data_IF_982867601534
#
_entry.id   IF_982867601534
#
_cell.length_a   1.000
_cell.length_b   1.000
_cell.length_c   1.000
_cell.angle_alpha   90.00
_cell.angle_beta   90.00
_cell.angle_gamma   90.00
#
_symmetry.space_group_name_H-M   'P 1'
#
loop_
_entity.id
_entity.type
_entity.pdbx_description
1 polymer ?
#
# COMPACT_ATOMS: atom_id res chain seq x y z
N UNK A 1 -7.75 18.87 1.18
CA UNK A 1 -8.01 17.89 1.60
C UNK A 1 -8.29 17.15 2.58
N UNK A 2 -8.85 15.79 2.29
CA UNK A 2 -9.75 15.62 3.62
C UNK A 2 -9.60 13.90 4.02
N UNK A 3 -9.43 13.93 4.74
CA UNK A 3 -9.09 11.98 5.11
C UNK A 3 -10.42 11.51 5.20
N UNK A 4 -10.17 10.36 4.40
CA UNK A 4 -11.59 9.70 4.46
C UNK A 4 -11.15 8.33 5.35
N UNK A 5 -9.97 7.48 5.43
CA UNK A 5 -9.51 6.39 6.17
C UNK A 5 -8.23 6.96 6.54
N UNK A 6 -8.56 6.39 8.34
CA UNK A 6 -7.21 6.94 8.61
C UNK A 6 -6.18 5.72 9.02
N UNK A 7 -6.97 4.37 8.46
CA UNK A 7 -5.92 3.23 8.78
C UNK A 7 -6.24 2.55 7.94
N UNK A 8 -6.29 1.98 6.75
CA UNK A 8 -6.81 1.71 5.72
C UNK A 8 -5.39 0.09 5.54
N UNK A 9 -5.32 -0.75 5.60
CA UNK A 9 -4.37 -1.35 5.69
C UNK A 9 -2.58 -0.87 5.63
N UNK A 10 -2.79 -0.08 6.63
CA UNK A 10 -1.31 1.05 6.88
C UNK A 10 -1.16 1.85 6.65
N UNK A 11 -2.42 2.26 5.12
CA UNK A 11 -2.49 3.33 4.68
C UNK A 11 -3.32 4.39 4.92
N UNK A 12 -3.33 5.89 5.50
CA UNK A 12 -4.30 6.78 5.57
C UNK A 12 -4.81 7.83 4.11
N UNK A 13 -5.57 7.16 3.78
CA UNK A 13 -6.26 7.79 2.61
C UNK A 13 -6.90 8.82 2.82
N UNK A 14 -6.64 9.99 1.64
CA UNK A 14 -7.02 10.99 1.63
C UNK A 14 -7.78 11.84 0.38
N UNK A 15 -8.62 12.61 0.05
CA UNK A 15 -9.17 12.91 -1.21
C UNK A 15 -8.86 14.64 -0.91
N UNK A 16 -8.72 14.94 -2.51
CA UNK A 16 -8.08 16.14 -2.66
C UNK A 16 -9.02 16.04 -3.95
N UNK A 17 -9.96 17.43 -3.94
CA UNK A 17 -10.81 17.75 -5.06
C UNK A 17 -11.06 16.39 -5.47
N UNK A 18 -10.79 16.09 -7.00
CA UNK A 18 -11.02 14.65 -7.86
C UNK A 18 -10.43 13.15 -7.96
N UNK A 19 -8.72 13.75 -7.31
CA UNK A 19 -8.30 12.78 -6.71
C UNK A 19 -8.02 12.30 -5.51
N UNK A 20 -7.58 11.01 -5.29
CA UNK A 20 -7.65 9.86 -3.67
C UNK A 20 -6.33 9.97 -4.14
N UNK A 21 -5.68 9.88 -2.69
CA UNK A 21 -4.02 9.84 -2.10
C UNK A 21 -4.12 8.81 -1.26
N UNK A 22 -3.01 7.39 -1.17
CA UNK A 22 -2.63 7.00 -0.17
C UNK A 22 -1.23 7.28 0.44
N UNK A 23 -1.34 7.37 1.83
CA UNK A 23 -0.15 8.02 2.49
C UNK A 23 0.36 6.92 2.87
N UNK A 24 1.62 6.50 3.41
CA UNK A 24 2.47 5.79 3.90
C UNK A 24 3.27 6.29 5.04
N UNK A 25 3.40 6.28 5.72
CA UNK A 25 4.59 6.90 6.92
C UNK A 25 4.99 8.12 6.11
N UNK A 26 4.13 9.18 6.18
CA UNK A 26 4.07 10.70 5.80
C UNK A 26 4.53 10.40 4.57
N UNK A 27 4.57 9.75 3.52
CA UNK A 27 4.94 9.95 1.93
C UNK A 27 3.55 8.76 1.13
N UNK A 28 3.09 10.12 0.44
CA UNK A 28 1.99 9.57 -0.63
C UNK A 28 2.94 8.26 -1.92
N UNK A 29 2.06 7.59 -1.40
CA UNK A 29 2.51 6.09 -2.11
C UNK A 29 1.81 5.29 -3.55
N UNK A 30 0.18 6.64 -3.50
CA UNK A 30 -0.76 6.12 -4.57
C UNK A 30 -1.06 7.17 -4.22
N UNK A 31 -2.07 7.39 -6.04
CA UNK A 31 -2.78 8.84 -6.30
C UNK A 31 -3.51 7.90 -7.32
N UNK A 32 -5.02 7.93 -7.58
CA UNK A 32 -5.56 7.92 -8.14
C UNK A 32 -6.75 8.58 -8.61
N UNK A 33 -7.59 8.94 -9.72
CA UNK A 33 -8.97 9.61 -9.84
C UNK A 33 -10.00 9.05 -9.30
N UNK A 34 -10.50 7.48 -9.69
CA UNK A 34 -11.46 7.05 -8.52
C UNK A 34 -10.67 6.34 -7.23
N UNK A 35 -11.50 6.34 -6.11
CA UNK A 35 -10.94 5.68 -4.96
C UNK A 35 -11.21 4.29 -5.07
N UNK A 36 -12.11 3.78 -5.63
CA UNK A 36 -11.69 2.37 -5.77
C UNK A 36 -10.13 1.98 -6.16
N UNK A 37 -9.61 2.39 -7.64
CA UNK A 37 -8.45 2.21 -7.74
C UNK A 37 -7.17 2.34 -6.76
N UNK A 38 -7.21 2.96 -6.21
CA UNK A 38 -6.53 3.45 -4.53
C UNK A 38 -6.32 2.46 -3.85
N UNK A 39 -7.41 1.64 -3.68
CA UNK A 39 -8.25 0.82 -2.45
C UNK A 39 -7.76 -0.78 -3.31
N UNK A 40 -7.80 -0.69 -4.61
CA UNK A 40 -7.26 -2.68 -5.01
C UNK A 40 -6.00 -2.04 -5.47
N UNK A 41 -5.20 -0.64 -5.68
CA UNK A 41 -3.61 -0.58 -5.46
C UNK A 41 -2.90 -0.83 -4.25
N UNK A 42 -3.94 -0.46 -3.16
CA UNK A 42 -3.18 -0.68 -1.45
C UNK A 42 -3.78 -2.41 -1.54
N UNK A 43 -4.36 -3.07 -1.39
CA UNK A 43 -4.78 -3.92 -1.43
C UNK A 43 -3.67 -5.27 -2.13
N UNK A 44 -3.30 -4.92 -3.90
CA UNK A 44 -2.24 -6.00 -4.29
C UNK A 44 -1.09 -5.32 -3.88
N UNK A 45 -0.81 -4.50 -3.32
CA UNK A 45 0.47 -4.00 -2.71
C UNK A 45 0.85 -4.88 -1.32
N UNK A 46 -0.06 -4.23 -0.61
CA UNK A 46 0.12 -5.34 0.87
C UNK A 46 -0.03 -6.37 0.53
N UNK A 47 -0.91 -6.92 -0.18
CA UNK A 47 -0.57 -8.83 -0.73
C UNK A 47 0.79 -9.41 -1.71
N UNK A 48 1.43 -8.66 -2.71
CA UNK A 48 2.83 -8.44 -2.96
C UNK A 48 3.37 -8.49 -1.42
N UNK A 49 3.73 -7.40 -0.83
CA UNK A 49 4.58 -7.23 0.68
C UNK A 49 4.19 -8.57 1.49
N UNK A 50 3.30 -9.10 1.92
CA UNK A 50 3.78 -10.38 2.68
C UNK A 50 3.62 -11.12 1.91
N UNK A 51 3.73 -11.62 0.31
CA UNK A 51 4.57 -12.36 -0.05
C UNK A 51 6.06 -12.07 -0.35
N UNK A 52 6.28 -10.98 -0.48
CA UNK A 52 7.72 -10.81 -0.38
C UNK A 52 8.59 -11.13 1.15
N UNK A 53 7.86 -10.51 2.00
CA UNK A 53 8.38 -11.13 3.55
C UNK A 53 8.36 -12.43 3.95
N UNK A 54 7.44 -12.95 2.91
CA UNK A 54 7.34 -14.62 3.17
C UNK A 54 8.71 -15.67 2.28
N UNK A 55 9.12 -14.54 1.20
CA UNK A 55 10.78 -15.20 0.26
C UNK A 55 11.51 -15.24 1.15
N UNK A 56 11.64 -13.67 1.60
CA UNK A 56 13.22 -13.71 2.50
C UNK A 56 13.76 -14.67 3.84
N UNK A 57 13.05 -15.60 3.92
CA UNK A 57 12.85 -16.88 5.13
C UNK A 57 13.82 -17.82 4.51
N UNK A 58 13.69 -18.14 3.25
CA UNK A 58 14.43 -19.27 2.52
C UNK A 58 15.17 -19.18 1.21
N UNK A 59 16.18 -18.43 1.67
CA UNK A 59 17.62 -18.35 0.02
C UNK A 59 18.88 -18.77 1.35
N UNK A 60 18.56 -19.66 2.38
CA UNK A 60 20.18 -20.26 3.09
C UNK A 60 20.28 -21.96 2.51
N UNK A 61 20.91 -21.79 1.42
CA UNK A 61 21.38 -23.14 1.11
C UNK A 61 23.18 -23.46 1.48
N UNK A 62 22.92 -24.23 2.05
CA UNK A 62 24.70 -24.45 2.90
C UNK A 62 25.18 -25.23 1.50
N UNK A 63 26.62 -24.33 1.42
CA UNK A 63 27.80 -24.94 0.25
C UNK A 63 28.67 -25.64 1.12
N UNK A 64 28.16 -26.85 1.27
CA UNK A 64 29.78 -28.06 1.40
C UNK A 64 30.71 -28.00 0.43
#
# INVERSE_FOLDING_TARGET
MRTIYENYRGFKICKQESTYQAINTDRIVFTQWPLSEVLDSIDTYVDLSEFQSSKDTQSGLPQN
#
